data_IF_398091739981
#
_entry.id   IF_398091739981
#
_cell.length_a   1.000
_cell.length_b   1.000
_cell.length_c   1.000
_cell.angle_alpha   90.00
_cell.angle_beta   90.00
_cell.angle_gamma   90.00
#
_symmetry.space_group_name_H-M   'P 1'
#
loop_
_entity.id
_entity.type
_entity.pdbx_description
1 polymer ?
#
# COMPACT_ATOMS: atom_id res chain seq x y z
N UNK A 1 67.06 16.92 16.40
CA UNK A 1 66.52 16.64 15.32
C UNK A 1 65.43 15.94 15.73
N UNK A 2 64.28 16.44 15.49
CA UNK A 2 63.34 15.90 16.36
C UNK A 2 62.33 15.12 15.34
N UNK A 3 61.91 14.07 15.33
CA UNK A 3 60.60 13.24 14.67
C UNK A 3 59.38 13.56 14.78
N UNK A 4 58.82 14.42 14.31
CA UNK A 4 57.60 14.92 14.50
C UNK A 4 56.55 13.68 13.73
N UNK A 5 56.59 13.13 14.93
CA UNK A 5 55.33 12.13 14.58
C UNK A 5 53.95 13.01 14.80
N UNK A 6 53.40 12.79 13.25
CA UNK A 6 52.19 13.56 13.38
C UNK A 6 51.45 12.39 13.55
N UNK A 7 50.63 12.47 14.51
CA UNK A 7 49.74 11.70 15.09
C UNK A 7 48.56 11.22 14.38
N UNK A 8 48.38 11.29 12.80
CA UNK A 8 47.09 11.12 12.15
C UNK A 8 46.20 10.06 12.84
N UNK A 9 45.23 10.74 14.08
CA UNK A 9 44.47 10.03 14.40
C UNK A 9 43.21 9.62 12.87
N UNK A 10 43.19 8.62 12.80
CA UNK A 10 42.52 8.20 11.78
C UNK A 10 40.92 7.91 12.36
N UNK A 11 40.49 9.00 12.34
CA UNK A 11 38.62 9.19 12.53
C UNK A 11 38.00 8.09 11.77
N UNK A 12 38.19 7.25 11.94
CA UNK A 12 37.04 5.50 11.25
C UNK A 12 35.69 6.33 11.86
N UNK A 13 34.87 6.93 11.04
CA UNK A 13 33.10 7.17 11.27
C UNK A 13 33.01 5.81 10.70
N UNK A 14 33.01 5.36 11.18
CA UNK A 14 31.68 4.10 10.60
C UNK A 14 30.52 4.61 10.93
N UNK A 15 30.33 5.20 9.78
CA UNK A 15 28.58 5.54 9.43
C UNK A 15 27.99 4.16 9.61
N UNK A 16 27.93 3.50 10.51
CA UNK A 16 26.87 2.54 10.40
C UNK A 16 25.32 3.07 9.37
N UNK A 17 25.82 2.31 8.06
CA UNK A 17 24.04 2.38 7.63
C UNK A 17 22.95 2.35 8.61
N UNK A 18 22.31 3.14 9.32
CA UNK A 18 20.91 2.96 9.91
C UNK A 18 19.67 2.64 8.85
N UNK A 19 20.20 0.79 8.67
CA UNK A 19 19.19 0.43 8.29
C UNK A 19 18.05 0.43 8.44
N UNK A 20 17.21 1.73 8.65
CA UNK A 20 15.86 2.17 8.66
C UNK A 20 15.17 1.33 8.61
N UNK A 21 14.96 -0.36 9.25
CA UNK A 21 14.37 -1.03 8.71
C UNK A 21 12.83 0.14 8.78
N UNK A 22 12.01 -0.28 7.74
CA UNK A 22 11.33 -0.07 7.67
C UNK A 22 10.19 -1.34 8.42
N UNK A 23 10.24 -0.74 9.30
CA UNK A 23 9.30 -1.57 9.92
C UNK A 23 7.83 -1.70 10.29
N UNK A 24 7.56 -2.91 9.46
CA UNK A 24 6.15 -2.40 9.43
C UNK A 24 5.42 -1.83 8.41
N UNK A 25 5.93 -1.30 7.04
CA UNK A 25 5.55 -1.09 6.00
C UNK A 25 6.00 -1.71 4.82
N UNK A 26 5.62 -3.13 5.08
CA UNK A 26 5.63 -3.69 3.13
C UNK A 26 4.39 -2.62 2.68
N UNK A 27 5.46 -2.52 1.14
CA UNK A 27 4.80 -2.12 0.42
C UNK A 27 4.01 -3.18 -0.14
N UNK A 28 2.50 -2.81 -0.70
CA UNK A 28 1.10 -3.48 -1.10
C UNK A 28 1.80 -4.16 -2.45
N UNK A 29 1.23 -5.44 -2.54
CA UNK A 29 1.73 -5.97 -3.89
C UNK A 29 1.25 -5.29 -5.62
N UNK A 30 2.26 -4.96 -6.32
CA UNK A 30 1.62 -4.43 -7.28
C UNK A 30 0.33 -5.13 -7.74
N UNK A 31 -0.21 -6.06 -7.60
CA UNK A 31 -1.38 -6.78 -8.28
C UNK A 31 -2.46 -5.72 -7.04
N UNK A 32 -2.46 -5.46 -6.06
CA UNK A 32 -3.14 -4.83 -5.18
C UNK A 32 -3.87 -3.31 -5.99
N UNK A 33 -2.68 -2.50 -6.07
CA UNK A 33 -2.41 -1.21 -6.75
C UNK A 33 -3.11 -1.33 -7.93
N UNK A 34 -2.46 -2.12 -8.94
CA UNK A 34 -3.70 -2.66 -10.09
C UNK A 34 -4.80 -3.17 -10.26
N UNK A 35 -5.29 -3.85 -9.19
CA UNK A 35 -6.75 -4.57 -9.10
C UNK A 35 -7.52 -3.22 -8.48
N UNK A 36 -7.35 -2.59 -7.55
CA UNK A 36 -7.76 -1.61 -6.91
C UNK A 36 -8.18 -0.41 -8.03
N UNK A 37 -6.55 0.09 -8.82
CA UNK A 37 -6.83 1.02 -10.31
C UNK A 37 -8.16 0.47 -11.30
N UNK A 38 -8.11 -0.46 -11.40
CA UNK A 38 -9.06 -1.01 -12.81
C UNK A 38 -10.54 -0.93 -12.43
N UNK A 39 -10.19 -1.52 -10.67
CA UNK A 39 -11.87 -1.47 -10.10
C UNK A 39 -12.64 0.12 -9.85
N UNK A 40 -11.70 0.65 -9.55
CA UNK A 40 -11.93 2.27 -9.53
C UNK A 40 -12.08 2.64 -11.14
N UNK A 41 -11.42 2.57 -11.90
CA UNK A 41 -11.50 2.76 -13.26
C UNK A 41 -13.20 2.57 -13.73
N UNK A 42 -13.53 1.39 -13.82
CA UNK A 42 -14.68 0.89 -14.09
C UNK A 42 -15.64 1.56 -13.44
N UNK A 43 -16.11 1.84 -12.02
CA UNK A 43 -16.66 2.23 -11.29
C UNK A 43 -16.99 3.67 -12.02
N UNK A 44 -16.01 4.99 -11.59
CA UNK A 44 -16.28 6.02 -12.41
C UNK A 44 -16.21 6.60 -13.05
N UNK A 45 -16.13 5.49 -14.19
CA UNK A 45 -15.83 5.31 -15.89
C UNK A 45 -15.18 6.80 -16.36
N UNK A 46 -13.87 6.29 -15.67
CA UNK A 46 -12.74 7.62 -16.10
C UNK A 46 -11.57 6.40 -16.45
N UNK A 47 -10.41 6.81 -17.74
CA UNK A 47 -9.11 6.18 -17.31
C UNK A 47 -8.16 5.49 -15.71
N UNK A 48 -7.85 4.76 -15.96
CA UNK A 48 -6.91 4.50 -14.73
C UNK A 48 -5.77 5.58 -14.48
N UNK A 49 -5.40 6.03 -15.77
CA UNK A 49 -4.49 6.99 -15.86
C UNK A 49 -4.74 8.33 -15.22
N UNK A 50 -6.00 8.60 -14.79
CA UNK A 50 -6.26 9.97 -14.72
C UNK A 50 -6.61 9.51 -12.69
N UNK A 51 -6.31 8.68 -12.21
CA UNK A 51 -6.81 8.12 -11.09
C UNK A 51 -5.19 8.00 -9.83
N UNK A 52 -5.31 8.61 -8.97
CA UNK A 52 -4.24 8.73 -7.77
C UNK A 52 -4.71 8.15 -6.80
N UNK A 53 -3.28 7.06 -6.00
CA UNK A 53 -3.34 6.42 -5.08
C UNK A 53 -3.06 7.21 -4.12
N UNK A 54 -3.84 7.36 -2.96
CA UNK A 54 -3.87 8.53 -1.92
C UNK A 54 -2.94 7.66 -0.88
N UNK A 55 -3.66 6.54 -0.29
CA UNK A 55 -3.20 5.58 0.43
C UNK A 55 -3.60 4.17 0.59
N UNK A 56 -3.01 3.33 1.08
CA UNK A 56 -2.96 1.72 1.21
C UNK A 56 -2.87 1.19 2.17
N UNK A 57 -3.56 0.43 2.55
CA UNK A 57 -3.97 0.13 4.21
C UNK A 57 -4.44 -1.21 4.29
N UNK A 58 -3.15 -1.85 5.07
CA UNK A 58 -3.66 -3.85 5.50
C UNK A 58 -4.53 -3.33 6.02
N UNK A 59 -5.69 -4.54 5.68
CA UNK A 59 -6.50 -4.72 6.35
C UNK A 59 -7.31 -6.44 6.13
N UNK A 60 -7.68 -7.09 7.64
CA UNK A 60 -7.87 -8.35 7.10
C UNK A 60 -9.69 -8.42 7.46
N UNK A 61 -9.90 -8.66 6.59
CA UNK A 61 -11.63 -8.91 6.28
C UNK A 61 -12.24 -10.13 7.08
N UNK A 62 -13.23 -9.88 7.84
CA UNK A 62 -13.88 -10.81 8.28
C UNK A 62 -14.50 -11.62 7.67
N UNK A 63 -15.23 -11.94 6.44
CA UNK A 63 -15.08 -12.83 5.58
C UNK A 63 -14.89 -12.17 3.86
N UNK A 64 -15.56 -13.15 3.23
CA UNK A 64 -15.09 -12.90 1.58
C UNK A 64 -15.85 -11.91 0.64
N UNK A 65 -16.83 -11.22 1.76
CA UNK A 65 -16.90 -10.25 0.97
C UNK A 65 -17.06 -8.82 1.04
N UNK A 66 -15.26 -8.79 1.83
CA UNK A 66 -14.05 -7.92 1.81
C UNK A 66 -15.17 -6.54 2.48
N UNK A 67 -15.86 -6.39 3.11
CA UNK A 67 -16.38 -5.52 3.91
C UNK A 67 -17.70 -5.00 3.14
N UNK A 68 -17.88 -5.39 2.03
CA UNK A 68 -19.13 -5.21 1.48
C UNK A 68 -20.26 -6.46 0.93
N UNK A 69 -20.78 -6.67 2.04
CA UNK A 69 -21.62 -8.12 1.85
C UNK A 69 -22.99 -7.69 1.51
N UNK A 70 -23.41 -7.71 0.26
CA UNK A 70 -24.74 -8.02 -0.34
C UNK A 70 -25.95 -8.92 0.04
N UNK A 71 -27.45 -8.23 0.36
CA UNK A 71 -28.00 -8.81 0.88
C UNK A 71 -28.73 -10.28 0.65
N UNK A 72 -29.04 -11.02 1.20
CA UNK A 72 -29.26 -12.37 0.79
C UNK A 72 -28.51 -13.25 -0.27
N UNK A 73 -26.80 -12.72 0.22
CA UNK A 73 -25.57 -13.37 -0.65
C UNK A 73 -24.75 -14.30 0.21
N UNK A 74 -24.16 -15.64 0.51
CA UNK A 74 -23.78 -15.91 1.52
C UNK A 74 -22.20 -15.96 0.93
N UNK A 75 -21.37 -15.88 1.95
CA UNK A 75 -19.67 -15.29 2.18
C UNK A 75 -19.16 -16.75 2.41
N UNK A 76 -18.04 -17.27 2.05
CA UNK A 76 -17.09 -17.88 2.69
C UNK A 76 -16.61 -17.05 4.68
N UNK A 77 -17.09 -17.77 5.41
CA UNK A 77 -16.59 -17.48 6.73
C UNK A 77 -15.02 -17.42 7.34
N UNK A 78 -14.09 -16.84 6.40
CA UNK A 78 -12.72 -17.09 6.34
C UNK A 78 -12.30 -15.93 6.38
N UNK A 79 -11.28 -15.52 7.32
CA UNK A 79 -10.50 -14.28 7.52
C UNK A 79 -9.74 -14.03 6.28
N UNK A 80 -9.84 -12.75 5.74
CA UNK A 80 -9.51 -12.98 4.46
C UNK A 80 -8.30 -11.67 4.79
N UNK A 81 -6.95 -11.74 4.00
CA UNK A 81 -5.79 -10.82 4.67
C UNK A 81 -5.83 -10.03 3.00
N UNK A 82 -6.00 -8.52 3.55
CA UNK A 82 -6.16 -7.85 2.35
C UNK A 82 -5.83 -6.07 2.52
N UNK A 83 -6.58 -5.15 1.62
CA UNK A 83 -6.22 -4.19 1.51
C UNK A 83 -7.17 -3.07 1.28
N UNK A 84 -7.44 -1.81 2.29
CA UNK A 84 -8.37 -0.68 1.78
C UNK A 84 -7.06 0.06 0.77
N UNK A 85 -7.76 0.49 -0.39
CA UNK A 85 -6.98 1.08 -1.13
C UNK A 85 -7.83 2.70 -1.52
N UNK A 86 -7.32 3.64 -1.16
CA UNK A 86 -7.89 4.99 -1.23
C UNK A 86 -7.22 5.91 -2.58
N UNK A 87 -8.53 6.01 -3.52
CA UNK A 87 -8.13 6.71 -4.57
C UNK A 87 -9.09 7.39 -5.17
N UNK A 88 -8.12 8.72 -5.58
CA UNK A 88 -9.05 10.09 -6.19
C UNK A 88 -8.63 10.37 -7.15
N UNK A 89 -9.65 11.27 -8.55
CA UNK A 89 -9.27 11.81 -9.37
C UNK A 89 -8.26 12.63 -9.34
N UNK A 90 -7.47 12.74 -10.30
CA UNK A 90 -6.13 13.36 -10.62
C UNK A 90 -6.49 15.13 -10.15
N UNK A 91 -7.99 15.53 -10.51
CA UNK A 91 -8.02 16.82 -9.56
C UNK A 91 -8.95 16.95 -8.91
N UNK A 92 -8.56 15.91 -7.86
CA UNK A 92 -8.81 15.57 -6.20
C UNK A 92 -10.49 15.78 -6.35
N UNK A 93 -11.28 15.62 -6.87
CA UNK A 93 -12.87 15.84 -6.72
C UNK A 93 -13.54 14.52 -6.17
N UNK A 94 -12.91 13.80 -6.49
CA UNK A 94 -13.92 11.97 -6.50
C UNK A 94 -12.87 11.32 -5.58
N UNK A 95 -13.26 10.92 -4.52
CA UNK A 95 -12.59 10.40 -3.76
C UNK A 95 -13.07 8.67 -3.27
N UNK A 96 -12.70 8.00 -3.75
CA UNK A 96 -13.36 6.48 -3.58
C UNK A 96 -12.56 5.08 -2.95
N UNK A 97 -12.81 4.33 -2.08
CA UNK A 97 -12.49 3.28 -1.31
C UNK A 97 -12.56 1.62 -1.99
N UNK A 98 -11.31 1.28 -2.29
CA UNK A 98 -11.51 -0.25 -3.15
C UNK A 98 -11.18 -0.73 -2.25
N UNK A 99 -12.15 -2.11 -1.43
CA UNK A 99 -11.55 -2.82 -0.86
C UNK A 99 -10.70 -3.81 -1.62
N UNK A 100 -10.03 -4.82 -1.11
CA UNK A 100 -9.23 -6.16 -1.95
C UNK A 100 -9.29 -7.17 -0.81
N UNK A 101 -8.51 -8.05 -2.00
CA UNK A 101 -7.63 -9.58 -0.95
C UNK A 101 -6.18 -8.97 -1.34
N UNK A 102 -5.81 -10.21 -1.68
CA UNK A 102 -4.20 -10.17 -2.13
C UNK A 102 -4.20 -9.31 -3.60
N UNK A 103 -5.15 -9.15 -4.20
CA UNK A 103 -4.74 -8.68 -5.90
C UNK A 103 -6.20 -9.23 -6.66
N UNK A 104 -7.29 -10.24 -6.39
CA UNK A 104 -7.63 -10.95 -7.00
C UNK A 104 -8.55 -10.61 -7.29
N UNK A 105 -9.63 -10.18 -6.32
CA UNK A 105 -10.79 -9.83 -5.91
C UNK A 105 -11.17 -8.37 -5.41
N UNK A 106 -11.66 -7.34 -5.62
CA UNK A 106 -11.75 -5.94 -5.40
C UNK A 106 -13.45 -6.15 -5.34
N UNK A 107 -13.69 -5.03 -4.13
CA UNK A 107 -15.20 -4.67 -3.33
C UNK A 107 -15.14 -3.01 -3.89
N UNK A 108 -16.46 -2.64 -4.01
CA UNK A 108 -16.69 -1.14 -3.83
C UNK A 108 -17.91 -1.10 -3.17
N UNK A 109 -18.21 -0.39 -2.00
CA UNK A 109 -19.09 -0.47 -1.56
C UNK A 109 -19.82 1.12 -0.39
#
# INVERSE_FOLDING_TARGET
>A
MRALHALTALLLVLAAPVAAAAQGQEQPPDSVTQAALDAASANLDVPAESLIVIMTAQRDWADASLGCPEPGRAYAQVITPGYVVTIDTDDLATEIQVNTDTGSRTAIC
#
